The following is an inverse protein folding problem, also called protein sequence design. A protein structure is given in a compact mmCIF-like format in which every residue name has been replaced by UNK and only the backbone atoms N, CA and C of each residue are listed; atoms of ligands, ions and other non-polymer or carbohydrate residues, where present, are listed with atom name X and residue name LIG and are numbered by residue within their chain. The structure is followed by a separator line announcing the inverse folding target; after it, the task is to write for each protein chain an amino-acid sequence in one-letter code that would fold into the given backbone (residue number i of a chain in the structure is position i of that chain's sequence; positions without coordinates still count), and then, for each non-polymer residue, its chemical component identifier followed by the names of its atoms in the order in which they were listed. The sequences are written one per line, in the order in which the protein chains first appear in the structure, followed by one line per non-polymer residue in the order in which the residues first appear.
data_IF_730391083966
#
_entry.id   IF_730391083966
#
_cell.length_a   1.000
_cell.length_b   1.000
_cell.length_c   1.000
_cell.angle_alpha   90.00
_cell.angle_beta   90.00
_cell.angle_gamma   90.00
#
_symmetry.space_group_name_H-M   'P 1'
#
loop_
_entity.id
_entity.type
_entity.pdbx_description
1 polymer ?
#
# COMPACT_ATOMS: atom_id res chain seq x y z
N UNK A 1 -3.82 4.24 16.62
CA UNK A 1 -4.00 4.79 15.02
C UNK A 1 -3.79 5.92 14.71
N UNK A 2 -4.46 7.12 15.27
CA UNK A 2 -4.23 8.45 14.62
C UNK A 2 -2.53 9.26 14.44
N UNK A 3 -1.34 8.10 14.58
CA UNK A 3 -0.34 8.69 14.33
C UNK A 3 0.20 7.54 13.53
N UNK A 4 -0.59 6.98 12.63
CA UNK A 4 -0.55 6.08 12.02
C UNK A 4 -1.35 6.14 10.32
N UNK A 5 -1.58 7.28 10.00
CA UNK A 5 -2.08 7.92 9.28
C UNK A 5 -0.89 8.97 8.08
N UNK A 6 -1.52 7.97 6.72
CA UNK A 6 -0.73 8.63 5.79
C UNK A 6 -1.20 9.70 5.22
N UNK A 7 0.28 11.27 5.45
CA UNK A 7 -0.20 12.29 4.54
C UNK A 7 -0.86 11.99 2.98
N UNK A 8 -2.02 12.85 3.13
CA UNK A 8 -2.28 13.04 1.46
C UNK A 8 -1.66 13.64 0.61
N UNK A 9 -0.30 14.30 0.98
CA UNK A 9 0.40 14.73 -0.20
C UNK A 9 1.85 14.75 0.65
N UNK A 10 3.07 14.06 -0.19
CA UNK A 10 4.03 13.54 0.35
C UNK A 10 5.44 14.33 -0.68
N UNK A 11 5.78 14.77 -0.27
CA UNK A 11 6.91 15.33 -1.21
C UNK A 11 8.44 14.54 -0.14
N UNK A 12 8.73 14.51 0.65
CA UNK A 12 9.43 14.06 0.91
C UNK A 12 9.42 13.16 2.29
N UNK A 13 10.28 12.27 2.89
CA UNK A 13 10.06 11.50 4.15
C UNK A 13 11.06 11.49 4.66
N UNK A 14 11.18 10.54 6.18
CA UNK A 14 12.49 10.78 6.50
C UNK A 14 13.18 9.35 6.49
N UNK A 15 14.57 9.39 6.34
CA UNK A 15 15.51 8.47 5.76
C UNK A 15 14.88 6.71 6.22
N UNK A 16 13.90 6.94 7.20
CA UNK A 16 13.87 5.28 6.90
C UNK A 16 12.27 5.07 6.89
N UNK A 17 11.77 6.19 6.06
CA UNK A 17 10.26 5.96 5.33
C UNK A 17 10.20 5.32 4.36
N UNK A 18 9.28 4.60 4.06
CA UNK A 18 9.28 4.22 2.54
C UNK A 18 7.87 4.14 1.90
N UNK A 19 7.95 4.76 0.39
CA UNK A 19 6.73 5.54 -0.20
C UNK A 19 6.34 4.29 -0.94
N UNK A 20 5.39 3.58 -0.38
CA UNK A 20 4.38 2.76 -0.96
C UNK A 20 3.22 2.62 -2.03
N UNK A 21 3.33 2.41 -2.46
CA UNK A 21 2.67 2.78 -4.12
C UNK A 21 1.94 1.33 -5.07
N UNK A 22 1.21 2.09 -5.66
CA UNK A 22 0.04 0.47 -6.45
C UNK A 22 1.23 0.74 -7.83
N UNK A 23 1.91 -0.65 -8.14
CA UNK A 23 2.40 -0.58 -9.38
C UNK A 23 0.92 -2.08 -10.44
N UNK A 24 2.02 -2.18 -11.60
CA UNK A 24 1.63 -3.00 -12.28
C UNK A 24 2.48 -4.13 -12.34
N UNK A 25 2.03 -5.19 -13.33
CA UNK A 25 3.38 -6.56 -14.02
C UNK A 25 4.24 -5.86 -14.47
N UNK A 26 4.19 -5.21 -15.28
CA UNK A 26 4.83 -4.28 -16.11
C UNK A 26 6.01 -3.49 -15.66
N UNK A 27 5.81 -3.40 -14.49
CA UNK A 27 6.47 -2.67 -13.93
C UNK A 27 6.98 -1.13 -14.57
N UNK A 28 5.80 -0.75 -15.21
CA UNK A 28 6.42 0.56 -15.31
C UNK A 28 5.64 1.78 -14.73
N UNK A 29 6.38 2.76 -14.18
CA UNK A 29 5.88 3.81 -13.42
C UNK A 29 5.73 4.85 -13.88
N UNK A 30 4.62 5.13 -14.77
CA UNK A 30 4.62 6.24 -15.87
C UNK A 30 3.70 7.34 -15.40
N UNK A 31 2.26 7.25 -14.22
CA UNK A 31 1.67 8.10 -13.82
C UNK A 31 1.51 7.82 -12.35
N UNK A 32 1.21 9.20 -11.77
CA UNK A 32 0.52 9.18 -10.69
C UNK A 32 1.47 8.53 -9.36
N UNK A 33 1.06 7.65 -8.20
CA UNK A 33 2.34 7.52 -7.18
C UNK A 33 3.61 6.79 -7.68
N UNK A 34 3.20 6.07 -8.57
CA UNK A 34 4.31 5.41 -9.29
C UNK A 34 5.47 5.84 -10.04
N UNK A 35 5.08 7.15 -10.66
CA UNK A 35 5.72 8.14 -10.76
C UNK A 35 6.23 8.86 -9.94
N UNK A 36 5.85 9.55 -9.35
CA UNK A 36 6.62 10.18 -8.00
C UNK A 36 7.66 9.29 -7.22
N UNK A 37 7.04 8.03 -6.92
CA UNK A 37 7.96 6.82 -6.55
C UNK A 37 9.49 6.92 -7.07
N UNK A 38 9.09 7.00 -8.51
CA UNK A 38 10.44 6.66 -9.43
C UNK A 38 10.76 7.93 -9.21
N UNK A 39 10.66 8.91 -9.25
CA UNK A 39 11.20 10.86 -9.44
C UNK A 39 12.15 11.04 -8.04
N UNK A 40 10.89 11.02 -6.88
CA UNK A 40 11.27 11.23 -6.02
C UNK A 40 12.05 10.04 -5.14
N UNK A 41 11.46 8.87 -4.87
CA UNK A 41 11.70 7.89 -3.53
C UNK A 41 12.35 6.56 -4.36
N UNK A 42 13.30 6.95 -5.48
CA UNK A 42 14.19 5.82 -5.85
C UNK A 42 13.35 4.67 -6.48
N UNK A 43 12.41 4.54 -6.88
CA UNK A 43 11.48 3.40 -7.32
C UNK A 43 12.20 2.93 -8.87
N UNK A 44 12.60 1.53 -9.62
CA UNK A 44 12.92 1.23 -10.49
C UNK A 44 11.92 1.09 -11.88
N UNK A 45 12.42 1.37 -12.46
CA UNK A 45 11.69 1.23 -14.05
C UNK A 45 11.77 -0.15 -14.36
N UNK A 46 10.88 -1.09 -14.83
CA UNK A 46 10.95 -2.35 -14.52
C UNK A 46 10.36 -3.41 -13.61
N UNK A 47 10.56 -2.89 -12.36
CA UNK A 47 10.42 -3.44 -11.08
C UNK A 47 8.85 -2.96 -10.59
N UNK A 48 8.17 -4.15 -10.52
CA UNK A 48 6.91 -4.40 -10.02
C UNK A 48 6.67 -4.26 -8.90
N UNK A 49 7.19 -5.22 -7.80
CA UNK A 49 7.03 -5.47 -6.55
C UNK A 49 8.10 -5.20 -5.48
N UNK A 50 7.96 -4.83 -4.70
CA UNK A 50 8.98 -4.94 -3.74
C UNK A 50 9.67 -3.93 -2.93
N UNK A 51 9.99 -4.07 -1.89
CA UNK A 51 11.39 -2.96 -1.96
C UNK A 51 12.11 -2.03 -3.33
N UNK A 52 12.34 -1.10 -3.58
CA UNK A 52 13.24 -0.74 -4.62
C UNK A 52 13.17 1.15 -4.42
N UNK A 53 14.81 1.18 -3.86
CA UNK A 53 15.36 2.56 -3.52
C UNK A 53 14.46 2.77 -2.10
N UNK A 54 14.01 4.07 -2.11
CA UNK A 54 12.72 4.14 -0.60
C UNK A 54 11.48 4.10 -1.21
N UNK A 55 11.13 3.43 -1.90
CA UNK A 55 9.59 2.93 -2.12
C UNK A 55 9.37 1.17 -1.74
N UNK A 56 8.31 0.96 -2.32
CA UNK A 56 8.05 -0.09 -2.37
C UNK A 56 6.54 -0.19 -3.24
N UNK A 57 6.76 -1.22 -3.90
CA UNK A 57 5.52 -1.63 -5.42
C UNK A 57 4.32 -2.69 -4.81
N UNK A 58 3.75 -2.64 -4.96
CA UNK A 58 1.72 -3.47 -4.43
C UNK A 58 1.64 -3.49 -6.30
N UNK A 59 1.51 -4.77 -6.66
CA UNK A 59 0.73 -4.90 -7.92
C UNK A 59 -0.82 -4.59 -7.86
N UNK A 60 -1.64 -3.76 -7.93
CA UNK A 60 -2.70 -3.41 -8.06
C UNK A 60 -3.06 -2.97 -9.46
N UNK A 61 -2.48 -2.64 -11.02
CA UNK A 61 -3.11 -2.58 -11.90
C UNK A 61 -2.39 -3.40 -13.23
N UNK A 62 -3.64 -3.95 -13.76
CA UNK A 62 -2.44 -5.04 -15.08
C UNK A 62 -2.93 -4.01 -16.34
N UNK A 63 -1.83 -2.92 -16.52
CA UNK A 63 -1.53 -2.02 -17.52
C UNK A 63 -2.47 -2.73 -18.80
N UNK A 64 -2.35 -4.35 -19.14
CA UNK A 64 -2.69 -4.60 -20.64
C UNK A 64 -4.14 -4.78 -20.25
N UNK A 65 -4.62 -4.40 -19.28
CA UNK A 65 -6.34 -5.50 -18.84
C UNK A 65 -7.03 -3.70 -18.75
N UNK A 66 -6.38 -3.25 -17.79
CA UNK A 66 -6.71 -1.97 -17.42
C UNK A 66 -7.57 -1.78 -16.05
N UNK A 67 -8.95 -1.14 -15.83
CA UNK A 67 -9.11 -0.96 -14.67
C UNK A 67 -9.72 -2.17 -14.32
N UNK A 68 -9.59 -2.45 -12.67
CA UNK A 68 -10.10 -3.02 -11.97
C UNK A 68 -9.80 -4.79 -12.45
N UNK A 69 -8.24 -4.54 -12.97
CA UNK A 69 -8.28 -5.94 -13.80
C UNK A 69 -7.42 -6.70 -12.75
N UNK A 70 -6.68 -6.56 -11.51
CA UNK A 70 -6.46 -7.16 -10.17
C UNK A 70 -7.24 -7.82 -9.54
N UNK A 71 -7.97 -9.25 -9.35
CA UNK A 71 -9.05 -9.54 -8.76
C UNK A 71 -8.85 -9.26 -7.19
N UNK A 72 -10.00 -8.67 -6.56
CA UNK A 72 -9.11 -8.40 -5.53
C UNK A 72 -8.87 -9.49 -4.24
N UNK A 73 -9.04 -10.54 -4.40
CA UNK A 73 -8.35 -11.91 -3.70
C UNK A 73 -7.19 -11.81 -3.92
N UNK A 74 -6.85 -11.49 -5.46
CA UNK A 74 -5.14 -11.95 -5.79
C UNK A 74 -4.72 -10.27 -5.20
N UNK A 75 -4.98 -9.31 -5.45
CA UNK A 75 -4.71 -8.09 -4.56
C UNK A 75 -4.26 -8.18 -2.98
N UNK A 76 -5.37 -8.75 -2.51
CA UNK A 76 -5.14 -9.46 -0.90
C UNK A 76 -3.81 -9.70 -0.45
N UNK A 77 -3.66 -11.12 -1.68
CA UNK A 77 -2.45 -11.63 -1.07
C UNK A 77 -0.82 -11.08 -1.72
N UNK A 78 -1.64 -9.79 -2.59
CA UNK A 78 -0.07 -8.86 -2.80
C UNK A 78 0.24 -8.31 -1.11
N UNK A 79 -1.28 -7.67 -1.00
CA UNK A 79 -0.97 -7.01 0.12
C UNK A 79 -0.44 -7.39 1.52
N UNK A 80 -1.35 -8.81 1.75
CA UNK A 80 -0.36 -9.57 2.57
C UNK A 80 1.12 -9.71 2.76
N UNK A 81 1.77 -9.91 1.43
CA UNK A 81 3.24 -10.21 1.63
C UNK A 81 4.13 -8.76 1.67
N UNK A 82 3.21 -7.90 1.49
CA UNK A 82 3.81 -6.32 1.81
C UNK A 82 3.78 -6.37 3.30
N UNK A 83 2.24 -6.92 4.22
CA UNK A 83 2.32 -6.74 5.70
C UNK A 83 3.31 -7.51 6.55
N UNK A 84 4.04 -9.24 5.68
CA UNK A 84 4.52 -9.78 6.25
C UNK A 84 6.46 -9.57 5.74
N UNK A 85 6.54 -8.62 4.92
CA UNK A 85 7.61 -7.84 5.13
C UNK A 85 8.04 -6.91 5.74
N UNK A 86 6.76 -5.78 6.24
CA UNK A 86 6.85 -5.19 7.09
C UNK A 86 7.36 -5.50 8.45
N UNK A 87 6.50 -6.75 8.59
CA UNK A 87 6.90 -7.04 9.79
C UNK A 87 8.01 -7.69 10.02
N UNK A 88 8.91 -8.21 9.26
CA UNK A 88 10.34 -7.99 9.04
C UNK A 88 11.12 -6.84 9.20
N UNK A 89 10.25 -6.39 8.58
CA UNK A 89 11.44 -4.76 8.74
C UNK A 89 11.25 -3.75 9.77
N UNK A 90 10.96 -3.88 11.17
CA UNK A 90 10.54 -2.88 11.73
C UNK A 90 11.26 -1.41 12.05
N UNK A 91 12.38 -1.64 11.12
CA UNK A 91 13.31 -0.47 11.77
C UNK A 91 12.39 0.72 10.40
N UNK A 92 11.54 0.11 9.45
CA UNK A 92 11.62 1.25 8.06
C UNK A 92 10.09 1.29 8.45
N UNK A 93 9.67 2.75 8.57
CA UNK A 93 8.56 3.40 8.25
C UNK A 93 7.65 3.20 7.04
N UNK A 94 6.48 2.32 6.90
CA UNK A 94 5.46 2.06 5.64
C UNK A 94 4.71 3.28 5.59
N UNK A 95 4.88 4.20 4.47
CA UNK A 95 3.71 5.30 3.95
C UNK A 95 2.36 4.65 2.76
N UNK A 96 1.52 4.05 3.24
CA UNK A 96 1.09 3.05 1.81
C UNK A 96 -0.26 4.35 1.53
N UNK A 97 0.20 4.84 0.16
CA UNK A 97 -0.62 5.75 -0.69
C UNK A 97 -2.01 5.20 -0.85
N UNK A 98 -3.12 5.65 -1.59
CA UNK A 98 -4.34 5.46 -1.65
C UNK A 98 -3.89 4.41 -3.13
N UNK A 99 -3.37 2.71 -3.11
CA UNK A 99 -2.86 1.95 -3.90
C UNK A 99 -4.84 1.16 -4.57
N UNK A 100 -4.49 0.94 -5.48
CA UNK A 100 -6.01 0.30 -6.09
C UNK A 100 -7.52 1.07 -6.49
N UNK A 101 -6.95 2.68 -5.56
CA UNK A 101 -8.00 3.37 -5.83
C UNK A 101 -8.27 4.15 -7.15
N UNK A 102 -7.21 5.13 -7.75
CA UNK A 102 -7.26 5.73 -8.68
C UNK A 102 -7.25 5.33 -9.72
N UNK A 103 -5.96 5.31 -10.38
CA UNK A 103 -6.11 4.47 -11.90
C UNK A 103 -6.20 3.31 -11.83
N UNK A 104 -6.46 1.86 -10.69
CA UNK A 104 -6.81 0.39 -10.89
C UNK A 104 -8.46 0.85 -10.99
N UNK A 105 -8.74 1.64 -10.26
CA UNK A 105 -10.45 1.65 -10.67
C UNK A 105 -11.34 1.41 -9.71
N UNK A 106 -10.81 0.76 -7.93
CA UNK A 106 -11.25 0.12 -7.00
C UNK A 106 -11.82 1.72 -5.96
N UNK A 107 -12.43 1.11 -5.23
CA UNK A 107 -12.90 1.99 -4.23
C UNK A 107 -12.30 1.78 -2.86
N UNK A 108 -12.53 2.85 -1.85
CA UNK A 108 -11.28 2.96 -0.69
C UNK A 108 -12.13 1.63 0.28
N UNK A 109 -13.91 1.83 0.27
CA UNK A 109 -14.40 0.68 0.72
C UNK A 109 -14.07 -0.86 0.56
N UNK A 110 -13.05 -0.98 -0.86
CA UNK A 110 -13.07 -2.39 -1.11
C UNK A 110 -11.80 -2.85 -0.77
N UNK A 111 -10.46 -1.95 -0.91
CA UNK A 111 -9.11 -2.17 -0.80
C UNK A 111 -9.24 -1.58 0.65
N UNK A 112 -9.82 -0.83 1.68
CA UNK A 112 -9.27 -0.70 2.96
C UNK A 112 -9.51 -1.85 3.67
N UNK A 113 -10.31 -2.93 3.51
CA UNK A 113 -10.39 -3.92 4.16
C UNK A 113 -9.25 -5.01 4.10
N UNK A 114 -8.73 -4.83 2.94
CA UNK A 114 -7.48 -6.28 2.86
C UNK A 114 -5.82 -5.43 3.12
N UNK A 115 -6.35 -4.55 4.19
CA UNK A 115 -5.45 -4.21 5.04
C UNK A 115 -5.59 -4.78 6.58
N UNK A 116 -6.96 -5.02 6.74
CA UNK A 116 -7.45 -5.92 7.62
C UNK A 116 -5.65 -6.02 9.18
N UNK A 117 -5.06 -7.20 8.13
CA UNK A 117 -4.04 -7.42 8.61
C UNK A 117 -2.51 -6.47 8.97
N UNK A 118 -2.77 -5.22 9.20
CA UNK A 118 -1.71 -4.16 9.08
C UNK A 118 -2.22 -3.57 10.70
N UNK A 119 -3.68 -3.81 10.85
CA UNK A 119 -3.73 -2.85 12.25
C UNK A 119 -2.66 -3.71 13.50
N UNK A 120 -1.95 -4.13 13.91
CA UNK A 120 -1.16 -4.61 14.78
C UNK A 120 0.50 -4.29 13.88
N UNK A 121 0.39 -3.95 13.30
CA UNK A 121 2.05 -3.63 12.03
C UNK A 121 1.93 -2.06 12.45
N UNK A 122 2.85 -1.86 13.75
CA UNK A 122 3.00 -0.30 13.95
C UNK A 122 3.45 0.38 13.01
N UNK A 123 4.61 0.16 12.32
CA UNK A 123 5.40 0.50 11.09
C UNK A 123 5.07 0.75 9.56
N UNK A 124 3.41 -0.01 9.98
CA UNK A 124 2.84 0.99 8.34
C UNK A 124 1.38 1.72 8.89
N UNK A 125 1.44 2.62 8.08
CA UNK A 125 1.02 3.78 8.01
C UNK A 125 -0.02 3.31 7.34
N UNK A 126 -1.10 3.60 7.20
CA UNK A 126 -1.98 3.94 5.80
C UNK A 126 -2.99 5.21 5.87
N UNK A 127 -3.81 5.60 4.20
CA UNK A 127 -4.40 7.05 4.35
C UNK A 127 -5.53 6.64 5.83
N UNK A 128 -6.23 7.99 5.79
CA UNK A 128 -7.00 7.74 6.88
C UNK A 128 -8.64 7.02 6.22
N UNK A 129 -8.55 7.23 4.57
CA UNK A 129 -10.00 6.29 4.03
C UNK A 129 -10.16 4.89 4.12
N UNK A 130 -8.37 4.49 4.00
CA UNK A 130 -8.18 2.98 4.05
C UNK A 130 -8.65 2.63 6.27
N UNK A 131 -8.22 3.54 6.89
CA UNK A 131 -8.61 3.50 8.59
C UNK A 131 -10.35 3.26 8.85
N UNK A 132 -10.86 4.13 7.63
CA UNK A 132 -11.99 4.50 8.10
C UNK A 132 -13.02 2.65 7.62
N UNK A 133 -12.42 2.07 6.66
CA UNK A 133 -12.92 0.97 6.28
C UNK A 133 -12.60 -0.52 6.59
N UNK A 134 -11.29 -0.18 7.93
CA UNK A 134 -10.63 -1.05 8.84
C UNK A 134 -11.25 -1.72 10.19
N UNK A 135 -12.23 -2.53 9.86
CA UNK A 135 -13.22 -2.97 11.64
C UNK A 135 -12.17 -3.56 12.10
N UNK A 136 -11.56 -3.53 13.23
CA UNK A 136 -10.94 -3.83 14.25
C UNK A 136 -11.31 -5.25 14.41
N UNK A 137 -10.22 -6.50 14.48
CA UNK A 137 -10.64 -7.72 14.91
C UNK A 137 -11.68 -7.76 15.85
N UNK A 138 -12.74 -8.64 16.23
CA UNK A 138 -13.54 -8.43 17.03
C UNK A 138 -13.20 -9.26 18.11
N UNK A 139 -13.04 -8.76 19.37
CA UNK A 139 -12.29 -9.93 20.20
C UNK A 139 -13.22 -10.69 20.90
N UNK A 140 -13.34 -12.12 20.42
CA UNK A 140 -14.75 -12.75 21.13
C UNK A 140 -14.47 -12.78 22.52
N UNK A 141 -13.84 -12.56 23.22
CA UNK A 141 -12.74 -11.92 24.91
C UNK A 141 -13.74 -10.87 25.24
N UNK A 142 -14.23 -10.27 24.63
CA UNK A 142 -14.78 -8.71 25.29
C UNK A 142 -16.88 -9.10 25.10
N UNK A 143 -16.99 -10.28 24.56
CA UNK A 143 -18.24 -10.13 24.18
C UNK A 143 -18.74 -10.60 25.86
N UNK A 144 -18.41 -10.79 26.74
CA UNK A 144 -18.82 -10.92 27.73
C UNK A 144 -17.89 -10.97 29.62
#
# INVERSE_FOLDING_TARGET
MKDRITPPWITSLEPNGIFTFGSNPQGKHGKGAALAAMKKFGAIYGQARGLQGRSYGIVTKDLKKGERSIPLNVMEKEINEFIEFAKQNPELTFYVTLIGCDLAGYKTKEIGPLFNNAIDVVNIHLPIQFWHKIKPKQDTNTLF
#
